data_IF_425697957014
#
_entry.id   IF_425697957014
#
_cell.length_a   1.000
_cell.length_b   1.000
_cell.length_c   1.000
_cell.angle_alpha   90.00
_cell.angle_beta   90.00
_cell.angle_gamma   90.00
#
_symmetry.space_group_name_H-M   'P 1'
#
loop_
_entity.id
_entity.type
_entity.pdbx_description
1 polymer ?
#
# COMPACT_ATOMS: atom_id res chain seq x y z
N UNK A 1 -33.24 -15.54 -29.17
CA UNK A 1 -32.47 -14.92 -28.48
C UNK A 1 -31.95 -13.57 -27.55
N UNK A 2 -32.78 -13.91 -25.88
CA UNK A 2 -32.21 -12.97 -24.70
C UNK A 2 -32.03 -13.93 -23.80
N UNK A 3 -30.51 -14.01 -22.87
CA UNK A 3 -30.11 -14.27 -22.02
C UNK A 3 -28.44 -14.31 -22.06
N UNK A 4 -27.49 -13.36 -22.07
CA UNK A 4 -26.10 -13.56 -21.98
C UNK A 4 -25.26 -12.12 -20.82
N UNK A 5 -26.14 -11.36 -20.58
CA UNK A 5 -26.00 -9.74 -20.04
C UNK A 5 -26.13 -10.21 -18.65
N UNK A 6 -26.58 -11.37 -17.56
CA UNK A 6 -26.55 -11.03 -16.34
C UNK A 6 -25.38 -11.91 -15.47
N UNK A 7 -24.42 -12.36 -16.07
CA UNK A 7 -23.31 -12.89 -15.90
C UNK A 7 -22.08 -12.00 -14.97
N UNK A 8 -21.78 -10.73 -16.05
CA UNK A 8 -21.09 -9.55 -16.23
C UNK A 8 -21.57 -8.65 -14.75
N UNK A 9 -22.94 -8.71 -14.14
CA UNK A 9 -22.97 -7.72 -13.28
C UNK A 9 -22.48 -8.56 -11.69
N UNK A 10 -22.52 -9.81 -11.67
CA UNK A 10 -22.02 -10.44 -10.56
C UNK A 10 -20.70 -10.45 -10.25
N UNK A 11 -19.92 -10.15 -11.18
CA UNK A 11 -18.46 -9.92 -10.74
C UNK A 11 -18.17 -8.54 -9.84
N UNK A 12 -18.77 -7.21 -10.39
CA UNK A 12 -18.83 -6.13 -10.01
C UNK A 12 -19.31 -6.10 -8.95
N UNK A 13 -19.94 -6.79 -8.20
CA UNK A 13 -20.62 -6.28 -7.10
C UNK A 13 -19.82 -7.23 -5.63
N UNK A 14 -19.14 -8.26 -6.54
CA UNK A 14 -18.07 -9.01 -5.74
C UNK A 14 -16.77 -8.61 -5.04
N UNK A 15 -16.42 -7.34 -6.08
CA UNK A 15 -15.17 -6.93 -5.74
C UNK A 15 -15.52 -5.31 -4.88
N UNK A 16 -16.46 -5.19 -4.92
CA UNK A 16 -17.37 -3.98 -4.05
C UNK A 16 -17.28 -4.55 -2.89
N UNK A 17 -18.32 -5.43 -2.77
CA UNK A 17 -18.58 -6.26 -1.21
C UNK A 17 -17.20 -6.79 -0.76
N UNK A 18 -16.36 -7.30 -1.19
CA UNK A 18 -15.23 -7.59 -0.98
C UNK A 18 -14.18 -6.56 -0.32
N UNK A 19 -14.07 -5.21 -0.66
CA UNK A 19 -13.40 -3.87 -0.53
C UNK A 19 -13.88 -3.34 0.75
N UNK A 20 -15.54 -3.77 0.69
CA UNK A 20 -16.30 -3.25 1.86
C UNK A 20 -15.62 -4.10 3.07
N UNK A 21 -15.37 -5.97 2.98
CA UNK A 21 -14.55 -6.34 3.93
C UNK A 21 -13.27 -6.41 4.64
N UNK A 22 -12.64 -5.61 3.41
CA UNK A 22 -11.15 -5.58 3.62
C UNK A 22 -10.97 -4.46 4.52
N UNK A 23 -11.87 -3.16 4.48
CA UNK A 23 -12.29 -2.01 5.44
C UNK A 23 -12.38 -2.10 6.47
N UNK A 24 -13.63 -3.37 7.00
CA UNK A 24 -13.98 -3.86 7.94
C UNK A 24 -12.85 -4.47 8.83
N UNK A 25 -12.05 -5.00 8.58
CA UNK A 25 -11.31 -6.20 9.25
C UNK A 25 -10.08 -5.12 9.51
N UNK A 26 -9.92 -4.27 8.63
CA UNK A 26 -8.74 -2.86 9.12
C UNK A 26 -9.06 -1.76 10.21
N UNK A 27 -10.49 -1.61 10.16
CA UNK A 27 -11.22 -1.08 10.96
C UNK A 27 -11.81 -0.90 12.22
N UNK A 28 -11.43 -2.45 12.47
CA UNK A 28 -11.93 -2.52 13.94
C UNK A 28 -11.22 -1.81 14.98
N UNK A 29 -11.90 -0.95 15.12
CA UNK A 29 -11.36 0.14 16.47
C UNK A 29 -12.07 -1.25 17.54
N UNK A 30 -10.85 -1.73 19.04
CA UNK A 30 -11.65 -2.18 19.72
C UNK A 30 -11.43 -0.96 20.82
N UNK A 31 -12.60 -0.02 20.32
CA UNK A 31 -12.86 0.88 22.27
C UNK A 31 -14.22 0.08 22.37
N UNK A 32 -13.50 -0.21 24.30
CA UNK A 32 -13.94 -0.52 25.41
C UNK A 32 -14.40 -1.82 25.31
N UNK A 33 -12.95 -2.45 26.63
CA UNK A 33 -13.19 -2.96 27.78
C UNK A 33 -12.68 -4.14 28.06
N UNK A 34 -10.98 -3.69 28.68
CA UNK A 34 -11.24 -4.10 30.06
C UNK A 34 -9.87 -4.00 31.22
N UNK A 35 -10.34 -3.10 31.87
CA UNK A 35 -9.47 -2.74 33.11
C UNK A 35 -9.05 -3.60 33.85
N UNK A 36 -7.85 -3.84 34.65
CA UNK A 36 -6.88 -4.47 35.74
C UNK A 36 -6.33 -5.74 34.93
N UNK A 37 -5.06 -5.94 34.59
CA UNK A 37 -4.12 -6.30 35.25
C UNK A 37 -2.53 -6.28 35.19
N UNK A 38 -1.78 -5.92 36.38
CA UNK A 38 -0.99 -5.48 36.22
C UNK A 38 0.49 -6.78 36.57
N UNK A 39 1.07 -6.97 35.94
CA UNK A 39 2.18 -7.75 35.71
C UNK A 39 3.40 -7.11 36.38
N UNK A 40 3.77 -7.55 37.83
CA UNK A 40 5.04 -6.89 38.42
C UNK A 40 6.31 -7.39 37.33
N UNK A 41 7.12 -6.24 38.08
CA UNK A 41 8.45 -6.65 36.83
C UNK A 41 9.41 -7.08 37.65
N UNK A 42 10.12 -8.34 36.21
CA UNK A 42 10.24 -9.60 36.15
C UNK A 42 11.65 -8.53 36.46
N UNK A 43 12.84 -8.71 37.78
CA UNK A 43 13.68 -8.58 37.89
C UNK A 43 14.58 -9.72 37.06
N UNK A 44 15.11 -9.34 36.03
CA UNK A 44 16.51 -10.02 35.37
C UNK A 44 17.40 -10.32 36.54
N UNK A 45 17.62 -11.55 37.33
CA UNK A 45 18.54 -12.52 37.57
C UNK A 45 19.49 -12.77 36.65
N UNK A 46 21.21 -12.11 36.38
CA UNK A 46 21.95 -12.44 35.88
C UNK A 46 22.39 -13.92 36.15
N UNK A 47 22.86 -14.96 35.55
CA UNK A 47 23.09 -16.21 36.08
C UNK A 47 24.96 -16.01 36.52
N UNK A 48 25.11 -16.21 37.77
CA UNK A 48 26.11 -16.24 38.68
C UNK A 48 27.37 -17.53 37.85
N UNK A 49 28.09 -16.49 37.28
CA UNK A 49 29.63 -17.68 36.49
C UNK A 49 30.36 -17.92 37.66
N UNK A 50 30.41 -19.35 38.01
CA UNK A 50 31.59 -20.56 38.87
C UNK A 50 32.90 -20.33 37.74
N UNK A 51 34.29 -20.34 38.80
CA UNK A 51 35.19 -20.16 38.32
C UNK A 51 36.01 -21.43 37.27
N UNK A 52 36.62 -21.49 36.41
CA UNK A 52 37.31 -21.82 35.87
C UNK A 52 38.21 -23.25 36.29
N UNK A 53 38.62 -23.84 34.82
CA UNK A 53 40.08 -23.83 35.59
C UNK A 53 41.21 -23.71 33.66
N UNK A 54 42.12 -23.39 34.25
CA UNK A 54 43.11 -22.67 33.21
C UNK A 54 44.02 -23.92 32.44
N UNK A 55 43.85 -23.40 31.33
CA UNK A 55 45.32 -23.60 30.55
C UNK A 55 45.49 -22.92 29.82
N UNK A 56 46.99 -22.87 29.66
CA UNK A 56 47.60 -21.61 28.77
C UNK A 56 47.93 -21.94 27.39
N UNK A 57 47.81 -22.00 26.05
CA UNK A 57 48.64 -21.44 25.07
C UNK A 57 47.87 -21.66 23.47
N UNK A 58 46.96 -20.99 23.28
CA UNK A 58 46.33 -20.99 21.88
C UNK A 58 45.65 -19.82 21.86
N UNK A 59 45.37 -18.85 20.61
CA UNK A 59 44.44 -18.22 20.34
C UNK A 59 44.00 -16.52 21.08
N UNK A 60 45.44 -15.54 20.80
CA UNK A 60 44.98 -14.12 20.77
C UNK A 60 44.15 -13.94 19.53
N UNK A 61 44.21 -14.78 18.66
CA UNK A 61 43.34 -14.44 16.99
C UNK A 61 42.02 -14.78 17.41
N UNK A 62 41.52 -15.85 18.36
CA UNK A 62 40.18 -16.14 18.25
C UNK A 62 39.36 -15.00 19.33
N UNK A 63 40.03 -14.07 20.40
CA UNK A 63 39.73 -13.93 21.24
C UNK A 63 39.56 -11.90 20.51
N UNK A 64 40.21 -11.65 19.77
CA UNK A 64 40.28 -10.41 18.65
C UNK A 64 38.69 -10.58 17.91
N UNK A 65 38.46 -11.93 17.04
CA UNK A 65 37.64 -12.22 16.20
C UNK A 65 36.16 -12.24 17.00
N UNK A 66 36.37 -13.16 18.14
CA UNK A 66 35.11 -13.02 19.47
C UNK A 66 34.64 -11.30 19.66
N UNK A 67 35.21 -11.02 19.97
CA UNK A 67 35.53 -9.34 20.73
C UNK A 67 35.00 -8.53 19.11
N UNK A 68 35.17 -8.74 18.48
CA UNK A 68 34.89 -7.33 17.24
C UNK A 68 33.57 -8.20 15.87
N UNK A 69 33.14 -9.89 16.53
CA UNK A 69 32.13 -10.25 16.18
C UNK A 69 31.27 -9.55 17.18
N UNK A 70 31.33 -9.33 18.40
CA UNK A 70 30.09 -9.08 19.55
C UNK A 70 30.02 -7.62 19.14
N UNK A 71 31.02 -6.54 19.33
CA UNK A 71 30.92 -5.27 18.75
C UNK A 71 29.89 -4.78 17.59
N UNK A 72 30.07 -5.96 16.41
CA UNK A 72 29.44 -5.65 15.16
C UNK A 72 27.67 -6.16 15.31
N UNK A 73 27.52 -7.01 16.06
CA UNK A 73 26.25 -7.55 16.75
C UNK A 73 25.79 -6.67 17.65
N UNK A 74 26.49 -6.04 18.28
CA UNK A 74 26.17 -5.06 19.41
C UNK A 74 25.51 -3.81 18.49
N UNK A 75 26.21 -3.35 17.51
CA UNK A 75 26.10 -2.50 16.56
C UNK A 75 24.90 -2.11 15.37
N UNK A 76 24.65 -3.66 15.10
CA UNK A 76 23.59 -4.07 14.27
C UNK A 76 22.02 -4.00 15.00
N UNK A 77 22.18 -4.35 15.97
CA UNK A 77 21.08 -4.47 16.86
C UNK A 77 20.68 -3.04 17.37
N UNK A 78 21.28 -2.46 17.57
CA UNK A 78 21.21 -0.86 17.55
C UNK A 78 20.75 -0.31 16.23
N UNK A 79 21.41 -0.44 15.35
CA UNK A 79 20.74 0.09 13.99
C UNK A 79 19.51 -0.35 14.18
N UNK A 80 19.04 -1.56 14.50
CA UNK A 80 17.55 -2.37 13.69
C UNK A 80 17.16 -1.14 14.77
N UNK A 81 17.24 -1.19 16.04
CA UNK A 81 16.25 -0.93 17.35
C UNK A 81 15.83 0.58 16.85
N UNK A 82 17.13 1.71 16.16
CA UNK A 82 16.99 2.91 15.56
C UNK A 82 16.18 2.71 14.46
N UNK A 83 16.11 2.30 13.55
CA UNK A 83 14.88 1.97 12.19
C UNK A 83 13.76 1.83 12.77
N UNK A 84 13.67 0.67 13.38
CA UNK A 84 11.96 0.07 13.78
C UNK A 84 11.59 1.62 14.45
N UNK A 85 12.65 2.08 16.09
CA UNK A 85 11.77 3.24 16.76
C UNK A 85 11.33 4.66 15.45
N UNK A 86 12.39 4.76 14.68
CA UNK A 86 12.19 5.39 13.28
C UNK A 86 10.87 5.51 12.41
N UNK A 87 10.01 4.15 12.21
CA UNK A 87 9.02 3.53 11.71
C UNK A 87 8.11 3.53 12.42
N UNK A 88 8.15 3.63 13.66
CA UNK A 88 6.42 3.44 14.59
C UNK A 88 6.73 5.11 14.94
N UNK A 89 7.45 5.77 14.76
CA UNK A 89 7.28 7.43 15.25
C UNK A 89 6.43 7.96 13.57
N UNK A 90 6.31 7.08 12.48
CA UNK A 90 5.63 7.75 11.24
C UNK A 90 3.87 7.47 11.28
N UNK A 91 4.18 6.64 11.93
CA UNK A 91 2.24 5.93 12.41
C UNK A 91 1.52 7.55 13.00
N UNK A 92 1.98 8.12 13.43
CA UNK A 92 0.78 9.35 13.86
C UNK A 92 0.99 10.76 13.23
N UNK A 93 2.30 10.81 12.38
CA UNK A 93 2.51 11.65 11.12
C UNK A 93 1.73 11.02 9.89
N UNK A 94 1.47 9.95 9.19
CA UNK A 94 0.31 9.47 8.53
C UNK A 94 -0.96 9.40 8.85
N UNK A 95 -1.41 9.79 10.14
CA UNK A 95 -2.66 9.94 10.90
C UNK A 95 -3.10 11.56 10.59
N UNK A 96 -2.29 11.82 10.64
CA UNK A 96 -2.34 13.30 10.53
C UNK A 96 -2.29 13.68 9.06
N UNK A 97 -1.34 13.68 8.27
CA UNK A 97 -1.48 13.85 6.81
C UNK A 97 -3.25 12.79 6.25
N UNK A 98 -3.02 12.04 6.77
CA UNK A 98 -4.70 11.53 6.81
C UNK A 98 -6.07 12.43 6.71
N UNK A 99 -5.73 13.09 7.82
CA UNK A 99 -7.00 13.95 8.49
C UNK A 99 -6.94 15.20 7.78
N UNK A 100 -5.44 15.61 7.56
CA UNK A 100 -5.97 16.99 5.98
C UNK A 100 -5.72 16.95 5.03
N UNK A 101 -5.73 15.23 4.39
CA UNK A 101 -6.28 15.05 3.14
C UNK A 101 -7.59 14.91 2.98
N UNK A 102 -8.22 14.45 3.89
CA UNK A 102 -10.10 14.22 4.04
C UNK A 102 -10.50 15.62 3.92
N UNK A 103 -10.27 16.40 4.57
CA UNK A 103 -10.40 17.80 4.67
C UNK A 103 -10.22 18.38 3.46
N UNK A 104 -9.09 18.47 2.60
CA UNK A 104 -8.95 19.11 1.59
C UNK A 104 -9.74 18.24 0.75
N UNK A 105 -9.84 17.30 0.43
CA UNK A 105 -10.90 16.27 -0.72
C UNK A 105 -12.18 17.14 -0.33
N UNK A 106 -13.17 17.17 1.05
CA UNK A 106 -14.30 17.37 1.24
C UNK A 106 -14.54 19.10 0.74
N UNK A 107 -13.22 19.68 0.58
CA UNK A 107 -13.34 21.09 -0.05
C UNK A 107 -13.27 21.27 -1.68
N UNK A 108 -12.63 19.56 -2.09
CA UNK A 108 -12.93 20.04 -3.59
C UNK A 108 -14.06 19.17 -4.33
N UNK A 109 -14.12 18.13 -3.25
CA UNK A 109 -15.32 17.38 -3.87
C UNK A 109 -16.64 16.98 -2.81
N UNK A 110 -17.58 17.81 -2.55
CA UNK A 110 -18.16 18.34 -1.38
C UNK A 110 -19.46 17.05 -1.84
N UNK A 111 -19.69 16.28 -0.80
CA UNK A 111 -21.07 16.04 -0.22
C UNK A 111 -21.04 14.07 -0.98
N UNK A 112 -21.79 14.04 -1.81
CA UNK A 112 -22.07 12.22 -2.46
C UNK A 112 -22.88 13.31 -4.02
N UNK A 113 -23.13 13.78 -4.65
CA UNK A 113 -23.51 14.13 -5.93
C UNK A 113 -21.92 14.43 -7.29
N UNK A 114 -21.68 14.10 -6.49
CA UNK A 114 -20.46 14.47 -7.75
C UNK A 114 -20.32 12.43 -8.21
N UNK A 115 -20.57 11.66 -7.67
CA UNK A 115 -21.39 10.49 -8.54
C UNK A 115 -22.12 10.17 -9.74
N UNK A 116 -22.94 11.52 -10.13
CA UNK A 116 -24.13 11.45 -11.22
C UNK A 116 -23.29 11.87 -12.22
N UNK A 117 -22.77 11.17 -13.34
CA UNK A 117 -22.12 11.37 -14.84
C UNK A 117 -23.41 12.48 -15.42
N UNK A 118 -24.66 12.39 -14.93
CA UNK A 118 -25.48 13.53 -15.78
C UNK A 118 -25.67 14.82 -14.76
N UNK A 119 -24.79 15.52 -13.92
CA UNK A 119 -24.65 16.65 -13.23
C UNK A 119 -24.17 17.85 -14.54
N UNK A 120 -24.97 18.56 -13.82
CA UNK A 120 -24.80 19.44 -15.03
C UNK A 120 -23.13 20.78 -14.89
N UNK A 121 -22.59 20.53 -13.39
CA UNK A 121 -21.19 20.37 -13.23
C UNK A 121 -20.26 20.06 -14.08
N UNK A 122 -20.85 18.57 -14.88
CA UNK A 122 -19.37 17.89 -15.92
C UNK A 122 -20.01 18.42 -17.04
N UNK A 123 -20.36 19.89 -17.46
CA UNK A 123 -20.49 20.46 -18.76
C UNK A 123 -19.29 21.43 -18.52
N UNK A 124 -18.85 21.54 -17.73
CA UNK A 124 -17.86 22.29 -17.88
C UNK A 124 -16.07 21.40 -17.54
N UNK A 125 -15.72 20.74 -18.73
CA UNK A 125 -14.77 19.86 -18.40
C UNK A 125 -13.38 20.72 -17.77
N UNK A 126 -13.49 22.15 -18.02
CA UNK A 126 -12.10 22.85 -17.67
C UNK A 126 -11.96 22.50 -16.03
N UNK A 127 -13.05 23.22 -15.64
CA UNK A 127 -13.20 23.03 -13.47
C UNK A 127 -13.31 21.52 -13.35
N UNK A 128 -13.92 20.40 -13.96
CA UNK A 128 -13.12 19.22 -13.73
C UNK A 128 -12.01 18.59 -13.73
N UNK A 129 -11.12 19.00 -14.55
CA UNK A 129 -9.89 18.56 -15.11
C UNK A 129 -9.06 19.55 -14.43
N UNK A 130 -9.16 20.65 -13.80
CA UNK A 130 -8.37 21.19 -12.91
C UNK A 130 -8.51 20.29 -11.11
N UNK A 131 -9.65 19.98 -11.03
CA UNK A 131 -9.72 19.66 -9.88
C UNK A 131 -9.27 18.75 -9.58
N UNK A 132 -9.46 17.48 -10.98
CA UNK A 132 -8.76 15.96 -10.77
C UNK A 132 -6.84 16.13 -10.86
N UNK A 133 -6.48 17.38 -10.83
CA UNK A 133 -4.94 17.88 -11.45
C UNK A 133 -4.69 17.84 -9.78
N UNK A 134 -5.60 18.58 -9.24
CA UNK A 134 -5.55 19.44 -7.71
C UNK A 134 -5.66 17.86 -7.26
N UNK A 135 -6.19 17.48 -7.19
CA UNK A 135 -6.38 15.89 -6.19
C UNK A 135 -5.05 14.73 -6.58
N UNK A 136 -4.55 15.09 -7.63
CA UNK A 136 -3.46 14.09 -8.43
C UNK A 136 -2.89 14.76 -7.55
N UNK A 137 -1.93 16.18 -6.84
CA UNK A 137 -1.25 16.72 -6.17
C UNK A 137 -1.32 16.29 -4.90
N UNK A 138 -2.55 15.91 -4.32
CA UNK A 138 -2.52 15.18 -2.73
C UNK A 138 -2.19 13.99 -2.67
N UNK A 139 -2.61 13.15 -3.85
CA UNK A 139 -2.02 11.28 -4.03
C UNK A 139 -0.54 11.12 -3.40
N UNK A 140 0.20 12.03 -4.66
CA UNK A 140 1.82 11.88 -3.64
C UNK A 140 1.99 12.37 -2.11
N UNK A 141 2.54 10.99 -1.28
CA UNK A 141 2.62 11.39 -0.20
C UNK A 141 4.15 11.02 0.18
N UNK A 142 5.22 12.24 0.13
CA UNK A 142 6.62 12.00 0.54
C UNK A 142 6.20 10.89 2.18
N UNK A 143 5.88 11.16 2.84
CA UNK A 143 5.79 10.80 4.48
C UNK A 143 5.47 9.23 4.30
N UNK A 144 4.18 9.00 3.79
CA UNK A 144 4.28 7.06 3.38
C UNK A 144 5.10 7.08 2.45
N UNK A 145 5.25 7.10 1.88
CA UNK A 145 6.80 6.70 0.88
C UNK A 145 8.01 6.62 1.38
N UNK A 146 8.38 7.33 2.74
CA UNK A 146 9.54 7.12 3.85
C UNK A 146 9.04 6.35 4.70
N UNK A 147 7.97 6.15 5.43
CA UNK A 147 7.48 4.91 5.67
C UNK A 147 7.46 3.71 5.62
N UNK A 148 7.13 3.75 3.94
CA UNK A 148 7.03 2.51 3.54
C UNK A 148 8.64 1.80 3.55
N UNK A 149 8.96 2.67 2.65
CA UNK A 149 10.80 2.36 2.76
C UNK A 149 11.56 1.75 4.42
N UNK A 150 11.30 2.47 4.98
CA UNK A 150 11.32 2.56 6.26
C UNK A 150 11.41 0.80 6.63
N UNK A 151 9.75 0.55 6.31
CA UNK A 151 9.03 -0.92 6.78
C UNK A 151 10.09 -1.76 5.31
N UNK A 152 10.26 -1.67 4.53
CA UNK A 152 11.23 -2.44 3.95
C UNK A 152 12.65 -2.65 4.70
N UNK A 153 12.94 -1.70 4.43
CA UNK A 153 14.48 -1.48 5.25
C UNK A 153 14.82 -2.70 6.26
N UNK A 154 13.58 -2.31 7.05
CA UNK A 154 13.65 -3.37 8.38
C UNK A 154 13.40 -4.48 8.40
N UNK A 155 11.99 -4.68 7.13
CA UNK A 155 11.58 -6.28 6.82
C UNK A 155 13.33 -7.09 6.45
N UNK A 156 13.75 -6.47 5.55
CA UNK A 156 14.92 -7.22 5.10
C UNK A 156 16.22 -7.60 6.01
N UNK A 157 16.34 -6.57 7.14
CA UNK A 157 17.24 -6.51 8.00
C UNK A 157 17.35 -8.16 8.82
N UNK A 158 18.57 -8.49 8.98
CA UNK A 158 18.79 -10.26 9.77
C UNK A 158 18.34 -10.35 11.12
N UNK A 159 18.36 -9.29 11.67
CA UNK A 159 18.01 -8.77 13.34
C UNK A 159 16.24 -8.40 13.30
N UNK A 160 15.27 -8.43 12.20
CA UNK A 160 13.95 -8.50 12.00
C UNK A 160 14.16 -9.97 12.57
N UNK A 161 14.31 -11.28 11.84
CA UNK A 161 14.33 -12.54 12.07
C UNK A 161 14.56 -12.86 13.78
N UNK A 162 15.14 -12.03 14.30
CA UNK A 162 15.64 -12.74 16.12
C UNK A 162 14.98 -11.43 16.97
N UNK A 163 14.16 -10.71 16.13
CA UNK A 163 13.56 -9.45 16.90
C UNK A 163 12.59 -9.98 17.93
N UNK A 164 12.20 -9.31 18.71
CA UNK A 164 10.52 -9.37 19.55
C UNK A 164 9.31 -8.60 18.50
N UNK A 165 9.61 -7.99 17.69
CA UNK A 165 8.79 -7.27 16.97
C UNK A 165 7.58 -8.51 16.03
N UNK A 166 6.18 -8.31 16.63
CA UNK A 166 5.42 -9.04 15.73
C UNK A 166 5.19 -9.14 14.38
N UNK A 167 5.17 -9.96 13.86
CA UNK A 167 5.22 -9.41 12.28
C UNK A 167 4.04 -9.35 12.00
N UNK A 168 3.06 -9.84 12.43
CA UNK A 168 1.49 -9.50 12.38
C UNK A 168 1.27 -8.01 12.35
N UNK A 169 1.46 -7.57 13.47
CA UNK A 169 1.23 -5.99 14.10
C UNK A 169 2.13 -5.21 13.02
N UNK A 170 3.67 -5.74 12.57
CA UNK A 170 4.07 -5.14 11.49
C UNK A 170 3.74 -5.27 10.32
N UNK A 171 3.02 -6.37 9.50
CA UNK A 171 2.46 -6.29 8.62
C UNK A 171 1.44 -5.59 8.45
N UNK A 172 0.22 -5.41 9.86
CA UNK A 172 -0.66 -4.54 9.82
C UNK A 172 -0.48 -3.09 9.44
N UNK A 173 0.76 -2.75 10.31
CA UNK A 173 1.29 -1.36 10.28
C UNK A 173 1.15 -0.92 8.48
N UNK A 174 2.17 -1.81 7.76
CA UNK A 174 2.59 -1.52 6.67
C UNK A 174 1.51 -1.47 5.77
N UNK A 175 0.22 -2.48 6.19
CA UNK A 175 -0.74 -2.26 5.40
C UNK A 175 -1.70 -0.61 5.29
N UNK A 176 -1.49 -0.21 6.51
CA UNK A 176 -2.49 1.00 6.98
C UNK A 176 -0.93 2.16 6.40
N UNK A 177 -0.21 2.10 5.53
CA UNK A 177 0.70 2.91 5.61
C UNK A 177 -0.14 3.36 3.73
N UNK A 178 -1.35 4.32 3.91
CA UNK A 178 -1.53 4.75 2.91
C UNK A 178 -1.73 6.44 2.52
N UNK A 179 -1.58 5.87 1.15
CA UNK A 179 -1.98 7.34 0.28
C UNK A 179 -3.36 8.10 0.49
N UNK A 180 -4.01 8.99 0.17
CA UNK A 180 -5.32 9.65 0.03
C UNK A 180 -5.96 8.76 -0.70
N UNK A 181 -6.14 7.58 -0.12
CA UNK A 181 -7.27 6.97 -1.41
C UNK A 181 -8.74 6.63 -0.83
N UNK A 182 -9.63 8.23 -0.36
CA UNK A 182 -10.69 7.81 -0.19
C UNK A 182 -11.14 7.44 -1.56
N UNK A 183 -12.05 6.38 -1.28
CA UNK A 183 -13.48 5.69 -2.62
C UNK A 183 -13.76 6.98 -3.50
N UNK A 184 -13.88 8.39 -3.23
CA UNK A 184 -14.51 9.66 -3.44
C UNK A 184 -13.69 9.63 -4.68
N UNK A 185 -12.29 9.82 -4.15
CA UNK A 185 -11.27 10.10 -5.72
C UNK A 185 -11.75 9.03 -6.68
N UNK A 186 -11.63 8.06 -6.59
CA UNK A 186 -11.52 7.09 -7.70
C UNK A 186 -13.24 7.15 -8.20
N UNK A 187 -14.05 7.44 -7.53
CA UNK A 187 -15.68 7.57 -7.88
C UNK A 187 -15.70 8.47 -8.93
N UNK A 188 -14.98 9.94 -8.09
CA UNK A 188 -15.02 11.39 -8.83
C UNK A 188 -14.15 10.92 -10.25
N UNK A 189 -13.08 10.36 -10.42
CA UNK A 189 -12.27 9.98 -11.28
C UNK A 189 -13.07 9.60 -12.61
N UNK A 190 -13.87 8.23 -12.34
CA UNK A 190 -14.70 7.47 -13.08
C UNK A 190 -15.73 8.12 -13.54
N UNK A 191 -16.26 9.06 -12.75
CA UNK A 191 -17.63 10.02 -12.99
C UNK A 191 -17.44 10.98 -14.38
N UNK A 192 -15.82 11.25 -14.15
CA UNK A 192 -15.36 12.39 -14.82
C UNK A 192 -15.58 11.66 -16.29
N UNK A 193 -14.80 10.48 -16.61
CA UNK A 193 -14.44 9.75 -17.40
C UNK A 193 -16.03 9.46 -18.21
N UNK A 194 -16.86 9.20 -17.68
CA UNK A 194 -18.02 8.87 -18.21
C UNK A 194 -18.81 9.92 -18.67
N UNK A 195 -18.83 11.29 -18.12
CA UNK A 195 -19.31 12.63 -18.21
C UNK A 195 -18.94 12.99 -19.33
N UNK A 196 -17.70 12.78 -19.47
CA UNK A 196 -16.56 12.82 -20.58
C UNK A 196 -17.01 12.76 -22.32
N UNK A 197 -17.69 10.89 -21.54
CA UNK A 197 -18.26 10.46 -22.76
C UNK A 197 -19.51 10.90 -23.20
N UNK A 198 -20.50 11.01 -22.38
CA UNK A 198 -21.71 11.54 -22.18
C UNK A 198 -21.94 13.41 -23.20
N UNK A 199 -21.12 13.72 -22.15
CA UNK A 199 -21.03 15.09 -22.86
C UNK A 199 -20.27 15.61 -24.38
N UNK A 200 -19.72 14.19 -25.01
CA UNK A 200 -18.84 13.82 -25.67
C UNK A 200 -17.77 15.41 -25.83
N UNK A 201 -16.99 15.30 -24.52
CA UNK A 201 -15.94 16.69 -24.42
C UNK A 201 -14.80 16.28 -25.67
N UNK A 202 -14.16 17.57 -25.73
CA UNK A 202 -13.08 17.64 -26.75
C UNK A 202 -12.21 16.81 -26.65
N UNK A 203 -11.85 16.24 -27.56
CA UNK A 203 -10.16 15.28 -27.67
C UNK A 203 -9.04 15.85 -26.97
N UNK A 204 -8.65 17.03 -26.72
CA UNK A 204 -7.72 17.95 -26.14
C UNK A 204 -8.41 17.61 -24.35
N UNK A 205 -9.28 17.80 -23.93
CA UNK A 205 -9.90 17.38 -22.71
C UNK A 205 -9.92 16.28 -22.60
N UNK A 206 -10.59 15.44 -23.44
CA UNK A 206 -10.10 14.06 -23.05
C UNK A 206 -8.60 13.32 -22.94
N UNK A 207 -7.98 13.69 -23.60
CA UNK A 207 -6.35 13.93 -23.35
C UNK A 207 -5.64 14.09 -22.23
N UNK A 208 -5.90 15.26 -22.02
CA UNK A 208 -5.67 16.05 -20.14
C UNK A 208 -6.45 15.25 -19.06
N UNK A 209 -7.82 14.50 -19.71
CA UNK A 209 -8.14 13.66 -18.46
C UNK A 209 -7.63 12.48 -18.07
N UNK A 210 -7.19 11.70 -19.13
CA UNK A 210 -5.96 10.63 -19.14
C UNK A 210 -4.47 11.02 -18.89
N UNK A 211 -3.98 12.06 -18.97
CA UNK A 211 -2.39 12.22 -18.50
C UNK A 211 -2.79 12.63 -16.80
N UNK A 212 -3.94 13.17 -16.22
CA UNK A 212 -4.02 13.51 -14.99
C UNK A 212 -4.59 12.40 -14.21
N UNK A 213 -5.24 11.34 -14.46
CA UNK A 213 -5.48 10.10 -14.10
C UNK A 213 -3.89 9.25 -14.33
N UNK A 214 -3.41 9.41 -15.02
CA UNK A 214 -2.27 7.93 -15.59
C UNK A 214 -1.17 9.11 -14.48
N UNK A 215 -1.30 10.21 -14.32
CA UNK A 215 -0.25 10.74 -13.93
C UNK A 215 -0.38 10.32 -12.11
N UNK A 216 -1.72 10.42 -11.75
CA UNK A 216 -1.92 9.99 -10.16
C UNK A 216 -1.85 8.65 -9.49
N UNK A 217 -1.62 8.06 -10.88
CA UNK A 217 -1.03 6.37 -10.97
C UNK A 217 0.23 6.29 -10.42
N UNK A 218 1.22 7.02 -11.64
CA UNK A 218 2.44 6.40 -12.10
C UNK A 218 3.36 6.86 -10.49
N UNK A 219 2.61 7.82 -9.99
CA UNK A 219 3.96 8.31 -8.88
C UNK A 219 3.88 7.78 -8.05
N UNK A 220 2.85 6.83 -7.13
CA UNK A 220 2.68 6.17 -6.13
C UNK A 220 2.86 4.67 -6.40
N UNK A 221 2.88 4.05 -7.17
CA UNK A 221 3.60 2.67 -7.82
C UNK A 221 5.20 2.66 -8.00
N UNK A 222 5.85 3.59 -8.00
CA UNK A 222 7.34 3.75 -8.20
C UNK A 222 7.60 3.49 -6.69
N UNK A 223 6.92 4.08 -5.67
CA UNK A 223 7.62 4.50 -4.91
C UNK A 223 7.15 4.06 -3.75
N UNK A 224 6.32 3.40 -3.44
CA UNK A 224 5.36 2.82 -2.51
C UNK A 224 4.01 1.84 -3.05
N UNK A 225 4.56 0.61 -3.76
CA UNK A 225 3.50 -0.55 -4.23
C UNK A 225 3.25 -1.24 -3.69
N UNK A 226 2.43 -0.52 -2.44
CA UNK A 226 1.19 -1.17 -1.19
C UNK A 226 -0.06 -1.84 -2.06
N UNK A 227 -0.60 -3.10 -1.40
CA UNK A 227 -2.02 -3.58 -1.93
C UNK A 227 -2.87 -2.64 -2.53
N UNK A 228 -2.87 -1.60 -1.47
CA UNK A 228 -4.46 -0.87 -1.57
C UNK A 228 -3.90 0.28 -3.05
N UNK A 229 -2.22 0.23 -2.67
CA UNK A 229 -1.58 1.52 -4.43
C UNK A 229 -1.98 0.60 -5.70
N UNK A 230 -1.63 -0.15 -5.82
CA UNK A 230 -1.75 -1.73 -7.02
C UNK A 230 -3.42 -1.32 -7.19
N UNK A 231 -4.05 -2.12 -6.26
CA UNK A 231 -5.68 -1.77 -6.16
C UNK A 231 -6.03 -0.53 -6.97
N UNK A 232 -5.80 0.60 -6.18
CA UNK A 232 -6.37 1.60 -6.17
C UNK A 232 -6.14 1.76 -8.36
N UNK A 233 -4.76 1.49 -8.67
CA UNK A 233 -4.35 1.97 -10.15
C UNK A 233 -5.09 1.06 -11.01
N UNK A 234 -5.25 -0.46 -10.43
CA UNK A 234 -5.63 -1.42 -11.73
C UNK A 234 -7.40 -0.75 -11.50
N UNK A 235 -7.62 -0.69 -10.87
CA UNK A 235 -9.24 0.12 -10.91
C UNK A 235 -9.58 1.04 -11.73
N UNK A 236 -8.48 2.25 -11.52
CA UNK A 236 -8.61 3.33 -12.54
C UNK A 236 -8.05 2.95 -13.81
N UNK A 237 -7.20 1.92 -14.10
CA UNK A 237 -7.14 1.39 -15.28
C UNK A 237 -7.92 0.25 -16.47
N UNK A 238 -8.61 -0.53 -15.68
CA UNK A 238 -9.81 -1.40 -15.64
C UNK A 238 -11.32 -0.42 -16.42
N UNK A 239 -10.92 0.97 -15.46
CA UNK A 239 -12.22 1.76 -15.53
C UNK A 239 -11.62 2.88 -17.16
N UNK A 240 -11.08 2.58 -16.91
CA UNK A 240 -10.20 3.71 -18.27
C UNK A 240 -10.53 3.24 -19.53
N UNK A 241 -10.13 1.16 -19.50
CA UNK A 241 -10.58 0.51 -20.42
C UNK A 241 -11.62 0.25 -20.53
N UNK A 242 -12.63 0.01 -19.69
CA UNK A 242 -14.23 -0.19 -20.04
C UNK A 242 -14.50 0.96 -20.82
N UNK A 243 -14.65 1.90 -20.27
CA UNK A 243 -15.00 3.99 -21.06
C UNK A 243 -13.85 3.96 -22.03
N UNK A 244 -13.53 3.19 -22.94
CA UNK A 244 -12.83 3.35 -23.76
C UNK A 244 -11.52 4.85 -23.97
N UNK A 245 -11.44 5.11 -22.79
CA UNK A 245 -9.93 5.87 -22.81
C UNK A 245 -8.66 5.09 -23.25
N UNK A 246 -8.51 4.08 -22.84
CA UNK A 246 -7.11 3.11 -23.48
C UNK A 246 -7.91 1.88 -24.10
N UNK A 247 -6.77 1.85 -25.14
CA UNK A 247 -6.68 0.97 -25.99
C UNK A 247 -7.00 -0.25 -25.37
N UNK A 248 -8.38 -1.24 -25.84
CA UNK A 248 -8.20 -2.53 -25.57
C UNK A 248 -7.49 -3.75 -26.14
N UNK A 249 -5.78 -3.21 -26.59
CA UNK A 249 -4.59 -4.17 -26.62
C UNK A 249 -4.30 -4.80 -24.99
N UNK A 250 -4.23 -3.42 -23.99
CA UNK A 250 -3.88 -3.61 -22.94
C UNK A 250 -5.11 -4.64 -21.52
N UNK A 251 -6.02 -5.18 -21.99
CA UNK A 251 -6.78 -5.44 -21.17
C UNK A 251 -6.87 -6.55 -20.34
N UNK A 252 -6.49 -7.81 -21.30
CA UNK A 252 -5.88 -8.87 -20.34
C UNK A 252 -4.68 -9.26 -19.85
N UNK A 253 -3.77 -7.72 -20.28
CA UNK A 253 -2.88 -7.86 -19.58
C UNK A 253 -2.73 -7.02 -18.03
N UNK A 254 -3.53 -6.40 -17.90
CA UNK A 254 -4.39 -5.43 -16.74
C UNK A 254 -5.18 -6.56 -15.77
N UNK A 255 -6.15 -7.27 -16.64
CA UNK A 255 -6.56 -8.15 -15.92
C UNK A 255 -6.41 -9.82 -15.74
N UNK A 256 -4.93 -10.08 -16.04
CA UNK A 256 -4.13 -10.86 -15.33
C UNK A 256 -3.23 -10.50 -14.20
N UNK A 257 -3.06 -9.42 -14.01
CA UNK A 257 -1.94 -8.56 -12.88
C UNK A 257 -2.76 -7.99 -11.85
N UNK A 258 -4.65 -7.75 -11.99
CA UNK A 258 -5.11 -7.67 -10.73
C UNK A 258 -5.30 -9.11 -10.34
N UNK A 259 -5.57 -9.86 -11.03
CA UNK A 259 -6.38 -11.17 -10.68
C UNK A 259 -4.50 -11.80 -9.37
N UNK A 260 -3.54 -12.00 -10.50
CA UNK A 260 -2.10 -12.43 -9.63
C UNK A 260 -2.14 -11.69 -8.02
N UNK A 261 -2.51 -10.31 -8.08
CA UNK A 261 -2.11 -9.35 -7.02
C UNK A 261 -3.42 -9.68 -5.84
N UNK A 262 -4.35 -9.64 -6.19
CA UNK A 262 -5.38 -10.09 -5.45
C UNK A 262 -5.22 -11.46 -4.73
N UNK A 263 -5.35 -12.70 -5.70
CA UNK A 263 -5.03 -13.71 -5.56
C UNK A 263 -3.81 -13.83 -4.31
N UNK A 264 -2.50 -13.33 -4.52
CA UNK A 264 -1.48 -13.05 -3.34
C UNK A 264 -1.92 -12.47 -2.48
N UNK A 265 -2.48 -11.20 -2.63
CA UNK A 265 -3.09 -10.84 -1.08
C UNK A 265 -3.69 -11.64 -0.40
N UNK A 266 -4.74 -12.47 -0.65
CA UNK A 266 -5.24 -13.53 0.04
C UNK A 266 -4.23 -14.41 0.74
N UNK A 267 -3.49 -14.83 -0.27
CA UNK A 267 -2.93 -15.95 0.30
C UNK A 267 -1.74 -15.68 1.69
N UNK A 268 -1.41 -14.04 1.46
CA UNK A 268 -0.17 -13.81 2.33
C UNK A 268 -1.21 -13.59 3.50
N UNK A 269 -2.35 -12.78 3.61
CA UNK A 269 -3.15 -12.71 4.62
C UNK A 269 -3.48 -14.11 5.46
N UNK A 270 -3.87 -14.95 4.35
CA UNK A 270 -4.24 -16.40 5.21
C UNK A 270 -3.00 -17.32 5.98
N UNK A 271 -1.69 -17.03 5.17
CA UNK A 271 -0.70 -17.71 5.86
C UNK A 271 -0.11 -16.82 6.61
N UNK A 272 -0.39 -15.46 7.04
CA UNK A 272 0.24 -14.64 8.25
C UNK A 272 -1.10 -14.91 9.08
N UNK A 273 -0.78 -15.97 10.31
CA UNK A 273 -1.33 -16.68 11.40
C UNK A 273 -0.65 -16.07 12.22
N UNK A 274 -1.92 -15.78 13.32
CA UNK A 274 -1.21 -14.88 14.98
C UNK A 274 -1.12 -16.42 15.65
N UNK A 275 0.30 -16.23 16.28
CA UNK A 275 1.48 -17.14 16.94
C UNK A 275 1.37 -18.18 15.59
N UNK A 276 1.36 -18.41 14.51
CA UNK A 276 2.14 -18.62 13.44
C UNK A 276 3.82 -18.98 13.60
N UNK A 277 4.70 -20.01 12.46
CA UNK A 277 6.19 -20.12 12.40
C UNK A 277 6.27 -18.70 12.42
N UNK A 278 7.27 -18.12 13.15
CA UNK A 278 7.89 -16.52 12.91
C UNK A 278 8.63 -16.54 11.77
N UNK A 279 9.56 -17.27 11.76
CA UNK A 279 10.29 -17.19 9.92
C UNK A 279 9.73 -17.61 8.99
N UNK A 280 8.24 -18.86 9.22
CA UNK A 280 7.84 -18.62 7.93
C UNK A 280 6.91 -17.45 8.06
N UNK A 281 6.37 -16.50 8.75
CA UNK A 281 5.58 -15.11 8.50
C UNK A 281 6.47 -13.91 7.56
N UNK A 282 7.37 -14.04 8.24
CA UNK A 282 8.88 -13.26 7.69
C UNK A 282 8.99 -13.47 6.32
N UNK A 283 9.24 -14.85 6.06
CA UNK A 283 9.32 -15.51 4.30
C UNK A 283 7.97 -14.90 3.79
N UNK A 284 6.80 -14.81 3.66
CA UNK A 284 5.91 -14.77 3.24
C UNK A 284 5.58 -12.65 3.22
N UNK A 285 6.54 -12.32 4.42
CA UNK A 285 6.44 -11.01 4.32
C UNK A 285 7.09 -10.41 2.90
N UNK A 286 8.16 -11.00 2.95
CA UNK A 286 9.65 -10.40 2.12
C UNK A 286 8.92 -10.84 0.89
N UNK A 287 8.18 -12.15 0.61
CA UNK A 287 7.91 -12.71 -0.80
C UNK A 287 6.70 -11.37 -1.44
N UNK A 288 5.99 -11.14 -0.46
CA UNK A 288 4.89 -9.85 -0.56
C UNK A 288 5.61 -8.76 -0.97
N UNK A 289 6.28 -8.20 -0.72
CA UNK A 289 7.08 -7.13 -1.14
C UNK A 289 7.78 -7.13 -2.63
N UNK A 290 8.06 -8.50 -2.44
CA UNK A 290 8.47 -8.40 -4.30
C UNK A 290 7.69 -9.05 -5.08
N UNK A 291 7.10 -9.77 -5.18
CA UNK A 291 5.70 -10.05 -5.66
C UNK A 291 4.74 -8.18 -5.81
N UNK A 292 4.52 -7.46 -5.13
CA UNK A 292 4.15 -6.24 -5.44
C UNK A 292 5.52 -5.31 -6.60
N UNK A 293 6.47 -5.01 -5.74
CA UNK A 293 7.38 -5.00 -6.66
C UNK A 293 7.04 -5.14 -8.08
N UNK A 294 7.21 -6.60 -8.46
CA UNK A 294 7.43 -7.10 -9.99
C UNK A 294 5.77 -6.90 -10.98
N UNK A 295 4.50 -6.72 -9.53
CA UNK A 295 3.37 -5.98 -9.87
C UNK A 295 3.79 -4.87 -10.45
N UNK A 296 3.89 -4.14 -9.62
CA UNK A 296 4.27 -2.67 -9.90
C UNK A 296 5.18 -2.29 -11.08
N UNK A 297 6.30 -2.74 -11.24
CA UNK A 297 6.80 -2.53 -12.62
C UNK A 297 5.94 -2.84 -14.34
N UNK A 298 5.21 -4.44 -13.74
CA UNK A 298 4.89 -4.35 -14.94
C UNK A 298 3.26 -3.35 -15.18
N UNK A 299 2.79 -3.17 -14.72
CA UNK A 299 1.99 -1.77 -14.19
C UNK A 299 2.45 -0.56 -14.88
N UNK A 300 3.62 -0.60 -14.65
CA UNK A 300 4.40 0.88 -15.15
C UNK A 300 4.67 0.92 -16.14
N UNK A 301 4.98 -0.28 -16.86
CA UNK A 301 5.02 -0.44 -18.58
C UNK A 301 3.99 -0.58 -18.92
N UNK A 302 3.06 -0.98 -18.53
CA UNK A 302 1.50 -0.53 -19.50
C UNK A 302 0.88 0.48 -19.38
N UNK A 303 1.47 1.33 -18.41
CA UNK A 303 1.21 2.95 -18.23
C UNK A 303 1.89 3.73 -19.26
N UNK A 304 3.33 3.57 -19.31
CA UNK A 304 3.87 3.78 -19.97
C UNK A 304 3.77 3.98 -21.96
N UNK A 305 3.39 2.58 -22.01
CA UNK A 305 3.04 2.86 -22.89
C UNK A 305 2.03 3.31 -23.40
N UNK A 306 0.87 3.54 -22.79
CA UNK A 306 -0.44 4.16 -22.67
C UNK A 306 -0.35 5.60 -23.03
N UNK A 307 0.58 6.18 -21.91
CA UNK A 307 1.22 7.56 -22.00
C UNK A 307 1.64 7.81 -23.78
N UNK A 308 2.51 6.92 -23.89
CA UNK A 308 2.74 7.24 -25.20
C UNK A 308 2.29 7.57 -26.15
N UNK A 309 1.33 6.28 -26.34
CA UNK A 309 0.05 6.17 -27.53
C UNK A 309 -0.81 7.53 -27.31
N UNK A 310 -0.62 8.08 -26.21
CA UNK A 310 -1.98 9.28 -25.88
C UNK A 310 -1.28 10.77 -26.02
N UNK A 311 0.00 10.81 -26.31
CA UNK A 311 0.83 11.82 -27.05
C UNK A 311 0.97 11.79 -28.81
N UNK A 312 0.55 10.54 -28.81
CA UNK A 312 0.16 10.56 -30.88
C UNK A 312 -1.12 10.85 -30.99
#
# INVERSE_FOLDING_TARGET
>A
MKSKNVFKLAALFGGVAFFILLIRFGLREDSETSSKARPEAQTIVLPKKEPTPKDPKSNVTSIRNSVTKRKQIDSSAEEFLEKYKRFRAFTPLLTKEDKKCAEQLEQIIPGEDFIDSADDMYKDYGSIIEKIQVISSFLYRPIAIKAYQAAEEIAFMREFENSDVDVMEFYSTLANINTCRDPKVLNYMITAMEAANKFNWPAEARKKLISNVLTAIYHDLNSMPTALNLSFSMHALNSMLELGFVSDTYRSEVEYLVSEVMEHQVTVMERLEPGGDRRKSIQELLFDFEVRKGAAGRLNDILSKIQLENEN
#
